data_IF_144465671317
#
_entry.id   IF_144465671317
#
_cell.length_a   1.000
_cell.length_b   1.000
_cell.length_c   1.000
_cell.angle_alpha   90.00
_cell.angle_beta   90.00
_cell.angle_gamma   90.00
#
_symmetry.space_group_name_H-M   'P 1'
#
loop_
_entity.id
_entity.type
_entity.pdbx_description
1 polymer ?
#
# COMPACT_ATOMS: atom_id res chain seq x y z
N UNK A 1 -21.67 -9.57 -4.69
CA UNK A 1 -21.84 -10.47 -4.04
C UNK A 1 -20.09 -11.05 -3.76
N UNK A 2 -19.29 -10.77 -2.88
CA UNK A 2 -18.28 -11.79 -2.89
C UNK A 2 -18.12 -12.87 -3.01
N UNK A 3 -17.73 -13.65 -3.73
CA UNK A 3 -17.67 -15.13 -3.72
C UNK A 3 -16.54 -15.45 -2.60
N UNK A 4 -16.95 -16.10 -1.42
CA UNK A 4 -16.01 -16.53 -0.30
C UNK A 4 -15.92 -18.07 -0.44
N UNK A 5 -16.65 -18.58 -1.36
CA UNK A 5 -16.18 -20.39 -1.71
C UNK A 5 -15.04 -20.24 -2.57
N UNK A 6 -15.02 -19.42 -3.65
CA UNK A 6 -14.51 -19.23 -4.42
C UNK A 6 -13.22 -18.26 -4.31
N UNK A 7 -13.05 -17.17 -3.11
CA UNK A 7 -11.54 -16.54 -2.61
C UNK A 7 -11.39 -17.15 -1.52
N UNK A 8 -9.95 -17.09 -1.51
CA UNK A 8 -8.79 -17.50 -0.57
C UNK A 8 -7.68 -16.30 -0.53
N UNK A 9 -6.71 -16.78 0.66
CA UNK A 9 -5.63 -16.18 1.26
C UNK A 9 -4.29 -17.18 0.88
N UNK A 10 -3.57 -17.42 0.46
CA UNK A 10 -1.89 -17.90 0.12
C UNK A 10 -0.67 -17.09 0.15
N UNK A 11 -0.61 -17.49 1.42
CA UNK A 11 1.02 -16.97 2.42
C UNK A 11 2.02 -17.33 1.46
N UNK A 12 2.97 -16.53 1.21
CA UNK A 12 3.89 -17.11 0.36
C UNK A 12 4.92 -18.01 0.78
N UNK A 13 4.89 -18.39 2.28
CA UNK A 13 5.46 -19.41 2.76
C UNK A 13 5.10 -21.14 2.25
N UNK A 14 3.32 -20.74 2.34
CA UNK A 14 2.63 -22.14 2.33
C UNK A 14 1.96 -21.46 0.62
N UNK A 15 2.11 -21.79 -0.57
CA UNK A 15 1.19 -20.79 -1.58
C UNK A 15 0.12 -22.17 -1.78
N UNK A 16 0.62 -23.16 -1.85
CA UNK A 16 -0.53 -24.49 -2.01
C UNK A 16 -1.56 -24.92 -1.08
N UNK A 17 -1.38 -24.42 0.06
CA UNK A 17 -2.49 -24.11 1.08
C UNK A 17 -3.40 -22.68 1.12
N UNK A 18 -4.33 -23.12 1.02
CA UNK A 18 -5.75 -22.10 0.82
C UNK A 18 -6.17 -21.61 2.13
N UNK A 19 -5.77 -20.92 2.74
CA UNK A 19 -6.44 -19.82 3.99
C UNK A 19 -7.86 -19.40 3.50
N UNK A 20 -8.57 -19.54 4.86
CA UNK A 20 -10.21 -19.03 4.44
C UNK A 20 -10.14 -17.89 4.82
N UNK A 21 -10.96 -16.96 3.36
CA UNK A 21 -11.25 -15.86 3.64
C UNK A 21 -12.86 -15.28 3.87
N UNK A 22 -13.20 -14.54 5.00
CA UNK A 22 -14.56 -14.01 5.26
C UNK A 22 -14.89 -12.22 5.40
N UNK A 23 -16.13 -12.35 4.81
CA UNK A 23 -16.36 -10.77 4.80
C UNK A 23 -17.72 -10.32 5.76
N UNK A 24 -16.58 -9.74 7.14
CA UNK A 24 -18.07 -9.28 7.86
C UNK A 24 -18.57 -7.98 7.66
N UNK A 25 -20.16 -9.13 7.60
CA UNK A 25 -21.42 -7.82 6.94
C UNK A 25 -21.11 -8.16 4.80
N UNK A 26 -20.67 -8.29 4.64
CA UNK A 26 -20.44 -7.85 3.12
C UNK A 26 -21.50 -8.73 2.44
N UNK A 27 -22.14 -9.57 3.16
CA UNK A 27 -23.50 -10.20 1.82
C UNK A 27 -24.80 -9.35 2.42
N UNK A 28 -24.91 -8.45 3.36
CA UNK A 28 -26.05 -8.29 4.02
C UNK A 28 -26.47 -6.51 3.44
N UNK A 29 -24.98 -6.25 3.32
CA UNK A 29 -24.72 -4.11 2.91
C UNK A 29 -24.25 -4.15 1.30
N UNK A 30 -23.46 -5.47 0.81
CA UNK A 30 -23.17 -4.89 -0.72
C UNK A 30 -21.78 -4.01 -0.32
N UNK A 31 -20.81 -3.69 -1.47
CA UNK A 31 -20.14 -2.74 -1.51
C UNK A 31 -20.72 -1.48 -1.21
N UNK A 32 -20.18 -0.41 0.15
CA UNK A 32 -20.90 1.13 -0.19
C UNK A 32 -19.16 1.67 0.02
N UNK A 33 -19.48 2.39 -1.07
CA UNK A 33 -18.36 3.84 -1.73
C UNK A 33 -18.56 4.83 -0.36
N UNK A 34 -17.51 4.98 0.47
CA UNK A 34 -18.08 6.61 1.13
C UNK A 34 -17.07 7.02 0.30
N UNK A 35 -17.68 8.40 -0.05
CA UNK A 35 -17.40 9.81 -0.64
C UNK A 35 -18.31 10.71 -1.12
N UNK A 36 -17.74 11.58 -1.16
CA UNK A 36 -18.84 13.34 -2.05
C UNK A 36 -18.23 12.98 -3.55
N UNK A 37 -19.16 13.16 -4.75
CA UNK A 37 -18.99 13.54 -5.93
C UNK A 37 -19.77 14.56 -6.38
N UNK A 38 -19.65 14.98 -6.90
CA UNK A 38 -20.09 16.41 -7.93
C UNK A 38 -20.67 15.86 -9.59
N UNK A 39 -21.85 15.61 -10.23
CA UNK A 39 -22.08 15.27 -11.31
C UNK A 39 -22.48 16.70 -11.97
N UNK A 40 -21.55 17.66 -12.56
CA UNK A 40 -22.04 18.31 -13.46
C UNK A 40 -23.21 18.46 -14.95
N UNK A 41 -23.80 18.93 -14.48
CA UNK A 41 -24.85 18.98 -16.17
C UNK A 41 -23.73 18.77 -17.43
N UNK A 42 -24.28 18.19 -18.53
CA UNK A 42 -23.97 17.81 -19.63
C UNK A 42 -22.57 17.72 -19.33
N UNK A 43 -21.54 17.63 -18.50
CA UNK A 43 -20.40 17.00 -18.25
C UNK A 43 -20.27 15.21 -18.06
N UNK A 44 -19.10 14.75 -19.23
CA UNK A 44 -18.54 13.70 -18.12
C UNK A 44 -17.47 13.76 -16.90
N UNK A 45 -18.08 13.30 -15.97
CA UNK A 45 -16.37 12.95 -15.07
C UNK A 45 -16.53 11.29 -15.18
N UNK A 46 -15.05 11.33 -15.14
CA UNK A 46 -14.57 9.80 -14.58
C UNK A 46 -14.70 9.60 -13.28
N UNK A 47 -14.30 8.43 -12.50
CA UNK A 47 -14.04 8.22 -11.27
C UNK A 47 -13.57 7.02 -11.08
N UNK A 48 -12.28 6.78 -10.19
CA UNK A 48 -12.05 5.54 -9.97
C UNK A 48 -12.15 5.33 -8.79
N UNK A 49 -12.88 3.84 -8.34
CA UNK A 49 -12.80 3.39 -7.23
C UNK A 49 -11.30 2.28 -6.73
N UNK A 50 -10.87 2.85 -6.03
CA UNK A 50 -9.54 2.34 -5.95
C UNK A 50 -9.52 1.80 -4.81
N UNK A 51 -8.79 0.46 -4.78
CA UNK A 51 -9.37 -0.99 -3.58
C UNK A 51 -8.10 -1.12 -2.93
N UNK A 52 -7.71 -1.06 -1.54
CA UNK A 52 -6.35 -1.09 -0.81
C UNK A 52 -6.38 -2.28 -0.09
N UNK A 53 -5.98 -3.17 -0.80
CA UNK A 53 -5.38 -4.64 -0.24
C UNK A 53 -5.08 -4.43 0.90
N UNK A 54 -4.02 -4.05 1.01
CA UNK A 54 -2.88 -4.02 2.03
C UNK A 54 -3.56 -3.69 3.55
N UNK A 55 -4.39 -2.14 3.42
CA UNK A 55 -5.57 -2.53 4.39
C UNK A 55 -6.92 -3.67 4.89
N UNK A 56 -7.30 -3.75 3.50
CA UNK A 56 -8.24 -4.50 3.12
C UNK A 56 -8.12 -5.94 3.91
N UNK A 57 -7.06 -6.80 4.02
CA UNK A 57 -7.28 -8.33 3.97
C UNK A 57 -6.44 -7.73 5.54
N UNK A 58 -6.90 -8.81 6.71
CA UNK A 58 -6.32 -8.36 7.96
C UNK A 58 -6.50 -10.20 8.67
N UNK A 59 -5.76 -10.32 10.02
CA UNK A 59 -5.64 -11.83 9.97
C UNK A 59 -5.38 -11.50 11.57
N UNK A 60 -6.89 -11.42 11.80
CA UNK A 60 -7.47 -11.11 13.32
C UNK A 60 -7.09 -12.42 14.45
N UNK A 61 -6.37 -12.41 15.52
CA UNK A 61 -5.99 -12.97 16.55
C UNK A 61 -7.31 -13.35 17.26
N UNK A 62 -6.88 -14.56 17.01
CA UNK A 62 -8.90 -15.80 18.24
C UNK A 62 -9.28 -15.14 17.24
N UNK A 63 -10.52 -15.83 17.91
CA UNK A 63 -12.05 -16.09 17.56
C UNK A 63 -12.20 -15.38 16.30
N UNK A 64 -12.06 -15.75 15.23
CA UNK A 64 -12.76 -15.07 13.92
C UNK A 64 -13.79 -15.85 12.54
N UNK A 65 -14.36 -15.31 12.33
CA UNK A 65 -15.47 -16.05 10.93
C UNK A 65 -14.38 -16.58 9.75
N UNK A 66 -13.44 -16.42 9.71
CA UNK A 66 -12.10 -16.99 8.89
C UNK A 66 -10.91 -16.94 9.29
N UNK A 67 -9.88 -17.14 8.75
CA UNK A 67 -8.29 -17.58 9.14
C UNK A 67 -8.03 -15.75 8.58
N UNK A 68 -8.52 -15.50 7.72
CA UNK A 68 -8.66 -13.72 7.39
C UNK A 68 -9.84 -13.30 7.30
N UNK A 69 -9.96 -11.93 7.30
CA UNK A 69 -11.32 -11.28 7.09
C UNK A 69 -10.57 -10.14 5.99
N UNK A 70 -11.63 -10.23 5.17
CA UNK A 70 -12.23 -8.62 4.11
C UNK A 70 -12.62 -7.68 4.81
N UNK A 71 -11.83 -6.92 5.00
CA UNK A 71 -12.88 -5.13 5.48
C UNK A 71 -12.35 -4.18 4.49
N UNK A 72 -13.30 -4.10 3.38
CA UNK A 72 -12.74 -3.04 2.40
C UNK A 72 -12.40 -1.87 2.65
N UNK A 73 -11.60 -1.40 2.02
CA UNK A 73 -11.07 -0.05 2.36
C UNK A 73 -11.01 0.81 0.71
N UNK A 74 -12.18 1.72 0.50
CA UNK A 74 -12.07 1.81 -0.70
C UNK A 74 -11.84 3.53 -0.75
N UNK A 75 -11.11 3.99 -1.65
CA UNK A 75 -11.40 5.54 -2.06
C UNK A 75 -11.90 5.62 -3.31
N UNK A 76 -12.30 6.47 -3.49
CA UNK A 76 -13.75 7.31 -4.49
C UNK A 76 -12.44 8.61 -5.21
N UNK A 77 -12.21 8.19 -6.16
CA UNK A 77 -10.51 9.79 -6.43
C UNK A 77 -11.73 10.29 -7.90
N UNK A 78 -11.78 11.50 -8.34
CA UNK A 78 -11.78 11.79 -9.25
C UNK A 78 -10.61 11.99 -10.54
N UNK A 79 -10.79 11.54 -11.26
CA UNK A 79 -9.70 11.53 -12.63
C UNK A 79 -9.19 12.75 -13.03
N UNK A 80 -9.87 13.72 -12.95
CA UNK A 80 -9.37 14.69 -13.44
C UNK A 80 -8.36 15.60 -11.64
N UNK A 81 -8.51 14.75 -10.52
CA UNK A 81 -7.75 15.87 -9.34
C UNK A 81 -6.60 14.86 -8.95
N UNK A 82 -6.45 13.57 -9.60
CA UNK A 82 -5.17 12.86 -9.31
C UNK A 82 -4.22 12.91 -10.11
N UNK A 83 -2.94 12.27 -9.49
CA UNK A 83 -1.79 11.85 -10.82
C UNK A 83 -1.35 10.62 -9.91
N UNK A 84 -0.12 10.05 -10.10
CA UNK A 84 0.92 9.11 -9.76
C UNK A 84 2.45 9.67 -9.09
N UNK A 85 2.68 8.88 -8.98
CA UNK A 85 4.20 8.70 -8.40
C UNK A 85 4.63 7.45 -8.76
N UNK A 86 6.08 7.46 -9.32
CA UNK A 86 5.93 6.25 -9.35
C UNK A 86 7.86 6.29 -9.16
N UNK A 87 8.69 5.13 -9.14
CA UNK A 87 10.39 5.47 -8.18
C UNK A 87 10.59 3.82 -8.51
N UNK A 88 12.01 3.77 -8.58
CA UNK A 88 13.06 2.56 -8.47
C UNK A 88 13.37 2.54 -7.17
N UNK A 89 13.82 1.03 -6.76
CA UNK A 89 14.72 1.04 -5.45
C UNK A 89 15.67 -0.09 -6.18
N UNK A 90 17.15 0.54 -5.80
CA UNK A 90 18.19 -0.26 -5.87
C UNK A 90 18.17 -1.00 -4.75
N UNK A 91 17.89 -2.38 -5.09
CA UNK A 91 17.17 -3.96 -3.92
C UNK A 91 18.85 -4.29 -3.98
N UNK A 92 19.62 -4.03 -4.49
CA UNK A 92 20.95 -4.86 -4.68
C UNK A 92 21.87 -4.22 -3.35
N UNK A 93 21.68 -2.54 -3.41
CA UNK A 93 22.52 -1.48 -2.35
C UNK A 93 21.64 -1.46 -1.41
N UNK A 94 20.51 -1.64 -1.30
CA UNK A 94 19.99 -1.94 0.41
C UNK A 94 20.29 -3.33 1.04
N UNK A 95 20.21 -4.19 0.10
CA UNK A 95 20.56 -5.27 0.81
C UNK A 95 21.98 -5.70 1.26
N UNK A 96 23.01 -4.96 0.62
CA UNK A 96 24.66 -4.84 0.60
C UNK A 96 24.70 -4.00 2.12
N UNK A 97 24.14 -3.22 2.12
CA UNK A 97 24.06 -2.38 3.74
C UNK A 97 23.80 -3.11 4.72
N UNK A 98 22.17 -3.37 4.44
CA UNK A 98 21.44 -3.94 5.83
C UNK A 98 22.24 -5.72 5.92
N UNK A 99 22.88 -5.93 5.13
CA UNK A 99 24.06 -7.13 5.61
C UNK A 99 25.00 -7.11 6.06
N UNK A 100 25.35 -5.87 6.31
CA UNK A 100 26.64 -5.61 6.81
C UNK A 100 26.26 -5.18 8.46
N UNK A 101 25.04 -5.00 8.88
CA UNK A 101 24.35 -4.75 10.21
C UNK A 101 23.55 -5.94 10.45
N UNK A 102 23.33 -6.29 11.20
CA UNK A 102 22.56 -7.80 12.06
C UNK A 102 21.91 -6.82 12.76
N UNK A 103 21.24 -5.67 12.65
CA UNK A 103 20.19 -5.30 13.50
C UNK A 103 19.00 -4.38 12.16
N UNK A 104 20.12 -4.11 11.02
CA UNK A 104 18.90 -3.84 10.15
C UNK A 104 18.61 -4.90 8.52
N UNK A 105 19.42 -6.27 9.06
CA UNK A 105 18.99 -7.53 7.69
C UNK A 105 18.12 -8.34 8.54
N UNK A 106 16.71 -7.96 8.59
CA UNK A 106 15.19 -8.08 8.89
C UNK A 106 14.42 -7.85 7.26
N UNK A 107 15.36 -8.21 6.61
CA UNK A 107 14.02 -7.56 4.96
C UNK A 107 13.96 -9.22 4.66
N UNK A 108 12.31 -9.29 4.88
CA UNK A 108 11.66 -10.70 4.50
C UNK A 108 11.66 -10.85 2.91
N UNK A 109 11.15 -9.77 2.35
CA UNK A 109 11.01 -9.72 0.78
C UNK A 109 11.59 -8.37 0.10
N UNK A 110 11.36 -8.25 -0.93
CA UNK A 110 11.48 -6.87 -1.47
C UNK A 110 11.34 -5.67 -1.33
N UNK A 111 10.34 -5.42 -0.34
CA UNK A 111 9.89 -4.60 0.18
C UNK A 111 8.79 -3.91 -0.86
N UNK A 112 8.18 -2.38 0.20
CA UNK A 112 6.91 -1.70 -0.33
C UNK A 112 7.36 -0.38 0.30
N UNK A 113 7.03 0.60 -0.63
CA UNK A 113 6.77 1.75 -0.88
C UNK A 113 5.47 2.63 0.07
N UNK A 114 5.73 3.10 1.04
CA UNK A 114 5.07 3.82 2.37
C UNK A 114 4.83 5.15 1.68
N UNK A 115 3.26 5.49 1.14
CA UNK A 115 3.24 6.68 1.11
C UNK A 115 2.27 7.71 2.06
N UNK A 116 2.69 8.32 2.46
CA UNK A 116 2.09 9.26 3.39
C UNK A 116 1.72 11.31 2.58
N UNK A 117 0.33 11.62 3.20
CA UNK A 117 -0.24 12.42 2.88
C UNK A 117 0.28 13.58 3.56
N UNK A 118 1.20 14.59 2.76
CA UNK A 118 2.19 15.91 3.68
C UNK A 118 3.49 16.20 3.37
N UNK A 119 4.12 16.65 3.50
CA UNK A 119 5.69 16.98 3.09
C UNK A 119 6.00 16.64 4.37
N UNK A 120 7.10 16.46 4.45
CA UNK A 120 8.66 16.24 5.96
C UNK A 120 8.00 15.06 7.31
N UNK A 121 6.72 14.17 6.37
CA UNK A 121 6.06 13.25 7.35
C UNK A 121 7.16 12.12 7.83
N UNK A 122 7.26 11.92 9.23
CA UNK A 122 7.67 10.67 9.87
C UNK A 122 7.18 9.54 9.31
N UNK A 123 7.66 8.56 8.63
CA UNK A 123 7.01 6.94 8.64
C UNK A 123 6.80 6.51 9.59
N UNK A 124 5.99 5.71 9.62
CA UNK A 124 5.26 5.15 10.66
C UNK A 124 4.99 3.55 9.72
N UNK A 125 4.32 1.98 10.71
CA UNK A 125 4.10 1.30 9.90
C UNK A 125 2.31 1.48 9.52
N UNK A 126 2.06 0.43 8.66
CA UNK A 126 0.64 0.60 8.73
C UNK A 126 0.04 -0.03 9.68
N UNK A 127 -0.84 0.34 10.24
CA UNK A 127 -1.34 -0.03 11.25
C UNK A 127 -3.05 0.39 11.38
N UNK A 128 -3.80 -0.56 10.93
CA UNK A 128 -5.87 0.00 10.53
C UNK A 128 -6.28 -0.13 11.67
N UNK A 129 -5.55 -0.19 13.10
CA UNK A 129 -6.54 0.07 14.28
C UNK A 129 -5.81 1.27 14.70
N UNK A 130 -4.72 1.81 14.34
CA UNK A 130 -4.51 3.02 15.08
C UNK A 130 -5.50 3.87 14.92
N UNK A 131 -5.71 4.69 15.59
CA UNK A 131 -6.78 6.29 15.45
C UNK A 131 -6.33 7.45 14.67
N UNK A 132 -5.01 7.90 14.70
CA UNK A 132 -4.31 8.46 13.71
C UNK A 132 -2.92 8.15 13.43
N UNK A 133 -2.39 8.77 12.32
CA UNK A 133 -1.17 8.39 11.85
C UNK A 133 -0.59 7.10 10.95
N UNK A 134 -0.26 7.10 10.05
CA UNK A 134 0.35 5.77 9.44
C UNK A 134 -0.37 6.42 7.69
N UNK A 135 0.00 5.27 6.53
CA UNK A 135 0.69 5.38 5.13
C UNK A 135 -1.27 5.57 4.74
N UNK A 136 -1.29 7.37 3.56
CA UNK A 136 -2.28 6.56 2.58
C UNK A 136 -1.99 5.32 1.97
N UNK A 137 -1.33 4.99 1.77
CA UNK A 137 -1.02 3.52 0.88
C UNK A 137 0.27 3.04 1.35
N UNK A 138 0.30 1.59 0.76
CA UNK A 138 1.38 1.13 0.85
C UNK A 138 1.60 0.22 -1.09
N UNK A 139 2.92 0.21 -1.32
CA UNK A 139 2.99 -0.33 -2.53
C UNK A 139 3.79 -1.26 -2.56
N UNK A 140 3.64 -2.36 -2.93
CA UNK A 140 4.80 -3.72 -3.41
C UNK A 140 5.57 -2.89 -4.15
N UNK A 141 6.91 -3.63 -4.10
CA UNK A 141 8.28 -3.39 -4.86
C UNK A 141 8.04 -4.46 -6.00
N UNK A 142 8.03 -4.20 -6.93
CA UNK A 142 8.47 -5.75 -7.91
C UNK A 142 9.65 -5.24 -9.18
N UNK A 143 9.81 -6.62 -9.57
CA UNK A 143 10.94 -6.48 -10.67
C UNK A 143 10.22 -7.49 -11.82
N UNK A 144 9.39 -6.60 -12.41
CA UNK A 144 8.30 -7.42 -13.38
C UNK A 144 8.99 -8.13 -14.36
N UNK A 145 10.00 -7.27 -14.88
CA UNK A 145 10.42 -7.76 -16.46
C UNK A 145 11.67 -8.20 -16.32
N UNK A 146 12.04 -8.88 -14.56
CA UNK A 146 13.22 -9.64 -14.33
C UNK A 146 14.61 -8.93 -14.62
N UNK A 147 14.71 -7.53 -14.74
CA UNK A 147 16.03 -6.68 -15.37
C UNK A 147 16.68 -6.64 -14.21
N UNK A 148 16.99 -6.75 -12.81
CA UNK A 148 17.33 -6.40 -11.59
C UNK A 148 17.22 -5.06 -10.85
N UNK A 149 15.52 -4.50 -11.59
CA UNK A 149 15.44 -3.09 -11.65
C UNK A 149 13.91 -3.65 -10.91
N UNK A 150 14.01 -3.10 -9.18
CA UNK A 150 12.84 -3.10 -8.59
C UNK A 150 12.16 -1.61 -9.11
N UNK A 151 10.71 -1.54 -9.11
CA UNK A 151 9.99 -0.52 -9.52
C UNK A 151 8.88 -0.32 -8.58
N UNK A 152 8.24 0.76 -8.60
CA UNK A 152 6.96 1.03 -7.79
C UNK A 152 5.46 1.98 -8.30
N UNK A 153 4.95 2.16 -8.65
CA UNK A 153 3.58 3.26 -8.86
C UNK A 153 2.50 2.95 -8.20
N UNK A 154 2.52 4.11 -7.30
CA UNK A 154 1.82 4.74 -6.47
C UNK A 154 0.65 5.80 -7.30
N UNK A 155 -0.57 4.93 -7.66
CA UNK A 155 -1.50 5.58 -8.63
C UNK A 155 -2.77 6.35 -7.64
N UNK A 156 -3.06 7.02 -8.42
CA UNK A 156 -5.43 7.69 -7.72
C UNK A 156 -4.57 8.18 -6.82
N UNK A 157 -3.64 9.08 -6.60
CA UNK A 157 -3.06 10.35 -5.55
C UNK A 157 -3.81 11.67 -6.00
N UNK A 158 -5.09 11.97 -5.01
CA UNK A 158 -5.14 13.87 -5.09
C UNK A 158 -3.57 14.48 -5.58
N UNK A 159 -4.23 15.57 -6.02
CA UNK A 159 -2.33 16.51 -6.27
C UNK A 159 -2.51 17.21 -4.89
N UNK A 160 -1.23 17.23 -4.68
CA UNK A 160 -0.75 17.44 -2.82
C UNK A 160 0.95 16.97 -2.57
N UNK A 161 1.33 17.20 -1.48
CA UNK A 161 2.66 16.95 -1.33
C UNK A 161 2.68 15.46 -0.42
N UNK A 162 3.47 14.67 -0.35
CA UNK A 162 3.65 13.13 0.10
C UNK A 162 4.80 13.11 0.64
N UNK A 163 5.05 12.50 1.52
CA UNK A 163 6.35 11.37 1.79
C UNK A 163 6.18 10.11 1.59
N UNK A 164 7.39 9.87 1.36
CA UNK A 164 7.57 8.59 0.99
C UNK A 164 8.62 7.70 1.54
N UNK A 165 8.38 6.60 1.85
CA UNK A 165 9.54 5.13 2.83
C UNK A 165 9.53 4.22 2.55
N UNK A 166 10.84 3.74 1.99
CA UNK A 166 10.92 2.16 1.75
C UNK A 166 11.17 1.50 2.74
N UNK A 167 10.73 0.38 3.24
CA UNK A 167 10.91 -0.59 3.81
C UNK A 167 10.81 -1.88 3.56
N UNK A 168 11.61 -3.21 3.78
CA UNK A 168 11.62 -4.77 3.72
C UNK A 168 11.29 -5.38 4.60
N UNK A 169 10.79 -4.53 5.81
CA UNK A 169 10.51 -5.53 7.28
C UNK A 169 8.54 -5.91 6.66
N UNK A 170 9.22 -7.12 7.50
CA UNK A 170 7.33 -7.37 7.84
C UNK A 170 6.83 -6.22 8.44
N UNK A 171 5.53 -6.47 8.15
CA UNK A 171 4.05 -5.33 8.50
C UNK A 171 2.92 -5.90 8.63
N UNK A 172 2.44 -6.46 10.16
CA UNK A 172 0.92 -6.91 10.23
C UNK A 172 0.19 -5.76 10.84
N UNK A 173 -0.52 -5.46 9.58
CA UNK A 173 -0.95 -4.52 9.39
C UNK A 173 -2.33 -4.53 10.79
N UNK A 174 -2.32 -5.36 11.37
CA UNK A 174 -3.12 -5.60 12.98
C UNK A 174 -2.11 -4.83 14.18
N UNK A 175 -0.83 -4.53 14.24
CA UNK A 175 0.07 -4.58 15.16
C UNK A 175 0.35 -2.87 14.58
N UNK A 176 1.21 -2.42 16.16
CA UNK A 176 2.32 -1.83 16.22
C UNK A 176 3.76 -1.68 15.80
N UNK A 177 4.04 -1.83 14.63
CA UNK A 177 5.15 -2.57 14.40
C UNK A 177 6.85 -1.29 14.34
N UNK A 178 7.62 -1.41 14.88
CA UNK A 178 8.27 -0.70 14.34
C UNK A 178 9.26 -1.15 12.95
N UNK A 179 9.29 -0.15 12.27
CA UNK A 179 9.93 -0.09 10.94
C UNK A 179 11.16 0.69 10.62
N UNK A 180 12.07 0.16 10.24
CA UNK A 180 12.97 0.95 9.62
C UNK A 180 12.59 1.39 8.09
N UNK A 181 13.02 2.83 7.77
CA UNK A 181 12.65 3.13 6.55
C UNK A 181 13.53 4.04 5.78
N UNK A 182 14.30 3.14 4.34
CA UNK A 182 14.95 3.91 3.69
C UNK A 182 14.48 5.12 2.38
N UNK A 183 15.45 6.02 2.19
CA UNK A 183 14.97 6.57 0.80
C UNK A 183 14.09 7.61 1.22
N UNK A 184 13.97 8.10 3.00
CA UNK A 184 12.35 9.00 3.12
C UNK A 184 12.91 10.29 2.23
N UNK A 185 11.56 10.65 1.39
CA UNK A 185 11.41 11.81 0.85
C UNK A 185 10.53 12.36 0.22
N UNK A 186 10.26 13.90 0.45
CA UNK A 186 8.65 14.45 -0.06
C UNK A 186 8.92 14.78 -1.82
N UNK A 187 7.54 14.21 -2.25
CA UNK A 187 7.30 14.66 -3.46
C UNK A 187 6.19 15.34 -3.93
N UNK A 188 5.81 15.95 -5.13
CA UNK A 188 4.84 16.70 -5.16
C UNK A 188 4.00 16.07 -6.34
N UNK A 189 2.63 15.96 -5.84
CA UNK A 189 1.72 15.20 -7.18
C UNK A 189 1.10 16.11 -7.90
N UNK A 190 1.06 16.61 -8.98
CA UNK A 190 0.11 17.45 -9.92
C UNK A 190 -0.58 16.24 -10.71
N UNK A 191 -2.12 16.39 -10.74
CA UNK A 191 -3.43 16.22 -10.92
C UNK A 191 -2.65 16.14 -12.96
N UNK A 192 -2.87 14.44 -13.18
CA UNK A 192 -2.71 14.68 -14.87
C UNK A 192 -1.87 13.83 -15.12
N UNK A 193 -0.26 14.33 -14.31
CA UNK A 193 0.90 13.84 -14.48
C UNK A 193 0.81 12.83 -13.44
N UNK A 194 2.49 12.13 -14.11
CA UNK A 194 3.19 11.16 -13.42
C UNK A 194 4.04 12.12 -12.91
N UNK A 195 4.95 11.65 -11.90
CA UNK A 195 5.68 12.39 -10.22
C UNK A 195 6.82 11.05 -10.39
N UNK A 196 8.19 11.48 -10.86
CA UNK A 196 9.31 10.48 -10.84
C UNK A 196 9.58 11.01 -9.42
N UNK A 197 10.30 9.94 -8.67
CA UNK A 197 10.59 10.01 -7.19
C UNK A 197 12.24 10.07 -7.59
N UNK A 198 12.97 9.99 -6.78
CA UNK A 198 14.16 10.06 -6.84
C UNK A 198 14.59 8.61 -6.21
N UNK A 199 15.68 7.87 -6.96
CA UNK A 199 15.97 6.25 -6.47
C UNK A 199 15.81 6.29 -5.37
N UNK A 200 15.85 4.96 -4.62
CA UNK A 200 15.95 4.91 -3.48
C UNK A 200 17.33 3.45 -3.16
N UNK A 201 17.94 3.58 -2.25
CA UNK A 201 18.39 4.55 -1.26
C UNK A 201 18.81 6.00 -2.31
N UNK A 202 18.53 7.53 -1.31
CA UNK A 202 19.01 8.66 -1.84
C UNK A 202 20.16 8.33 -2.63
N UNK A 203 21.02 9.24 -3.28
CA UNK A 203 22.35 9.27 -3.67
C UNK A 203 22.71 10.71 -2.64
N UNK A 204 23.81 10.94 -2.36
CA UNK A 204 24.42 11.91 -1.60
C UNK A 204 24.58 12.96 -2.54
#
# INVERSE_FOLDING_TARGET
MVDTDASYVAESSQPDVQQTLAVPSGEQSGLKLKGRFVVAADTRTDFTVDFDVAKSIVNPEGPSLGDYLLKPVLRLVNNLEVGSISGNVNYATLQSVRLSDTEQADCAYSGAVYVYEGADVTPTDLNVNAETDGPLLVVPVSDDDNDGQYRYTAAFLPAGDYTLGYSCQLDDNETDDVLEFDGIQTVTVVAGNETIAAPIPLQP
#
